data_IF_391704266963
#
_entry.id   IF_391704266963
#
_cell.length_a   1.000
_cell.length_b   1.000
_cell.length_c   1.000
_cell.angle_alpha   90.00
_cell.angle_beta   90.00
_cell.angle_gamma   90.00
#
_symmetry.space_group_name_H-M   'P 1'
#
loop_
_entity.id
_entity.type
_entity.pdbx_description
1 polymer ?
#
# COMPACT_ATOMS: atom_id res chain seq x y z
N UNK A 1 36.11 -31.88 14.36
CA UNK A 1 34.79 -31.05 14.70
C UNK A 1 34.72 -29.80 14.97
N UNK A 2 35.75 -28.87 14.99
CA UNK A 2 35.78 -27.47 14.21
C UNK A 2 34.59 -26.99 13.20
N UNK A 3 34.62 -27.99 12.27
CA UNK A 3 33.91 -27.55 10.63
C UNK A 3 32.85 -27.34 11.09
N UNK A 4 31.77 -28.27 12.00
CA UNK A 4 30.46 -28.22 12.63
C UNK A 4 30.02 -27.00 13.18
N UNK A 5 30.60 -26.50 14.53
CA UNK A 5 31.03 -25.22 14.94
C UNK A 5 30.14 -24.14 13.89
N UNK A 6 31.48 -24.02 13.29
CA UNK A 6 31.64 -22.75 11.98
C UNK A 6 30.24 -22.66 11.08
N UNK A 7 29.76 -23.73 10.62
CA UNK A 7 28.59 -24.23 10.02
C UNK A 7 27.76 -23.51 10.62
N UNK A 8 27.25 -24.36 11.59
CA UNK A 8 25.74 -23.89 12.35
C UNK A 8 25.96 -22.42 12.89
N UNK A 9 27.05 -21.87 13.11
CA UNK A 9 26.91 -20.14 13.48
C UNK A 9 26.75 -19.60 12.42
N UNK A 10 27.29 -20.15 11.21
CA UNK A 10 26.82 -19.26 9.32
C UNK A 10 25.58 -19.17 9.36
N UNK A 11 25.06 -20.87 9.97
CA UNK A 11 23.84 -20.99 9.05
C UNK A 11 22.15 -20.54 10.44
N UNK A 12 22.82 -20.10 11.84
CA UNK A 12 22.53 -19.49 12.99
C UNK A 12 21.98 -18.46 12.12
N UNK A 13 23.32 -17.12 11.88
CA UNK A 13 23.46 -15.75 11.37
C UNK A 13 22.28 -15.96 10.15
N UNK A 14 22.45 -16.84 9.68
CA UNK A 14 21.39 -16.85 8.02
C UNK A 14 19.95 -16.25 8.25
N UNK A 15 19.44 -18.02 9.50
CA UNK A 15 18.56 -17.86 9.88
C UNK A 15 17.69 -16.77 10.50
N UNK A 16 18.86 -16.17 11.58
CA UNK A 16 18.22 -14.76 11.62
C UNK A 16 18.21 -13.52 11.03
N UNK A 17 18.75 -13.72 9.61
CA UNK A 17 18.74 -12.40 8.92
C UNK A 17 17.47 -12.81 8.26
N UNK A 18 17.32 -14.06 8.08
CA UNK A 18 16.09 -14.16 7.12
C UNK A 18 15.23 -14.04 8.09
N UNK A 19 14.56 -14.23 9.16
CA UNK A 19 13.63 -14.13 10.16
C UNK A 19 13.86 -12.33 10.55
N UNK A 20 14.45 -11.81 10.91
CA UNK A 20 14.37 -10.42 10.57
C UNK A 20 13.51 -9.66 8.67
N UNK A 21 14.13 -10.72 7.99
CA UNK A 21 13.48 -9.86 6.46
C UNK A 21 12.06 -10.48 7.00
N UNK A 22 11.93 -12.07 7.32
CA UNK A 22 10.48 -11.98 7.34
C UNK A 22 9.29 -11.06 8.03
N UNK A 23 9.93 -10.93 9.11
CA UNK A 23 9.41 -9.78 10.56
C UNK A 23 9.06 -8.59 9.55
N UNK A 24 9.98 -8.00 8.78
CA UNK A 24 10.03 -6.66 8.05
C UNK A 24 8.93 -7.03 6.86
N UNK A 25 8.64 -7.96 6.16
CA UNK A 25 7.52 -8.68 5.23
C UNK A 25 6.05 -8.28 5.81
N UNK A 26 6.24 -9.35 6.93
CA UNK A 26 5.03 -9.43 7.72
C UNK A 26 4.68 -8.19 8.16
N UNK A 27 5.23 -7.23 8.74
CA UNK A 27 4.66 -5.83 9.20
C UNK A 27 4.24 -4.74 8.02
N UNK A 28 4.64 -5.10 6.61
CA UNK A 28 4.34 -4.41 5.77
C UNK A 28 3.23 -4.99 5.41
N UNK A 29 2.69 -6.52 5.20
CA UNK A 29 1.63 -6.87 4.83
C UNK A 29 0.86 -6.67 5.87
N UNK A 30 0.95 -6.78 6.73
CA UNK A 30 -0.09 -6.32 7.73
C UNK A 30 -0.24 -4.71 7.70
N UNK A 31 0.19 -3.75 7.25
CA UNK A 31 0.28 -2.58 6.90
C UNK A 31 -0.62 -2.20 5.87
N UNK A 32 -0.16 -3.24 4.88
CA UNK A 32 -0.74 -3.12 3.64
C UNK A 32 -2.62 -3.49 3.58
N UNK A 33 -3.10 -4.47 4.77
CA UNK A 33 -3.79 -4.97 4.93
C UNK A 33 -5.06 -3.97 5.84
N UNK A 34 -4.41 -3.28 6.25
CA UNK A 34 -5.07 -1.75 7.22
C UNK A 34 -5.25 -1.09 5.97
N UNK A 35 -4.56 -0.81 4.89
CA UNK A 35 -4.55 0.66 3.89
C UNK A 35 -5.54 -0.36 2.89
N UNK A 36 -5.67 -1.56 3.09
CA UNK A 36 -7.35 -2.01 1.73
C UNK A 36 -8.41 -1.67 2.48
N UNK A 37 -8.41 -1.81 3.60
CA UNK A 37 -9.41 -1.31 4.64
C UNK A 37 -9.94 0.17 4.38
N UNK A 38 -8.46 0.89 4.33
CA UNK A 38 -9.13 2.51 4.40
C UNK A 38 -9.94 2.56 2.62
N UNK A 39 -9.19 1.65 1.53
CA UNK A 39 -9.74 2.34 0.41
C UNK A 39 -11.02 1.88 0.42
N UNK A 40 -11.64 0.73 1.17
CA UNK A 40 -13.04 -0.03 1.28
C UNK A 40 -13.89 0.68 1.68
N UNK A 41 -12.96 1.56 2.93
CA UNK A 41 -14.12 2.31 3.70
C UNK A 41 -14.05 3.80 2.44
N UNK A 42 -13.13 4.01 1.77
CA UNK A 42 -13.60 5.76 1.02
C UNK A 42 -14.12 5.30 -0.39
N UNK A 43 -14.06 3.75 -0.72
CA UNK A 43 -15.23 3.12 -1.81
C UNK A 43 -16.79 2.84 -1.47
N UNK A 44 -17.05 3.00 -0.51
CA UNK A 44 -18.13 3.15 0.65
C UNK A 44 -19.06 4.50 0.49
N UNK A 45 -18.16 5.28 0.69
CA UNK A 45 -18.10 6.74 0.70
C UNK A 45 -18.49 7.45 -0.49
N UNK A 46 -18.07 6.77 -1.71
CA UNK A 46 -17.72 7.44 -3.22
C UNK A 46 -18.68 6.73 -3.72
N UNK A 47 -19.43 5.43 -3.43
CA UNK A 47 -20.42 5.16 -3.81
C UNK A 47 -21.49 5.63 -3.46
N UNK A 48 -21.44 5.59 -2.42
CA UNK A 48 -22.82 6.61 -1.34
C UNK A 48 -23.20 7.59 -1.78
N UNK A 49 -22.47 9.00 -2.07
CA UNK A 49 -22.01 9.97 -2.57
C UNK A 49 -22.57 9.89 -4.14
N UNK A 50 -22.18 9.07 -4.85
CA UNK A 50 -22.72 8.95 -6.01
C UNK A 50 -24.02 8.24 -6.08
N UNK A 51 -24.46 7.59 -4.80
CA UNK A 51 -26.05 7.00 -5.22
C UNK A 51 -26.87 8.42 -5.34
N UNK A 52 -26.52 9.15 -3.98
CA UNK A 52 -27.42 10.44 -3.55
C UNK A 52 -26.76 11.06 -4.76
N UNK A 53 -26.63 11.51 -5.23
CA UNK A 53 -26.05 12.22 -6.59
C UNK A 53 -27.14 12.38 -7.56
N UNK A 54 -27.05 10.38 -7.81
CA UNK A 54 -27.65 10.18 -9.14
C UNK A 54 -29.67 10.79 -8.89
N UNK A 55 -29.62 9.65 -7.28
CA UNK A 55 -31.27 10.45 -6.43
C UNK A 55 -31.97 11.91 -6.50
N UNK A 56 -30.62 12.66 -6.45
CA UNK A 56 -31.07 14.00 -6.35
C UNK A 56 -31.38 14.71 -7.81
N UNK A 57 -30.58 13.84 -8.85
CA UNK A 57 -30.53 14.18 -10.39
C UNK A 57 -32.17 13.66 -10.82
N UNK A 58 -32.06 12.73 -9.93
CA UNK A 58 -33.60 12.03 -10.82
C UNK A 58 -35.41 12.64 -9.78
N UNK A 59 -34.69 12.27 -8.66
CA UNK A 59 -35.65 13.26 -8.13
C UNK A 59 -35.58 14.72 -7.54
N UNK A 60 -35.88 15.65 -8.55
CA UNK A 60 -36.05 17.34 -8.25
C UNK A 60 -36.33 17.50 -6.64
N UNK A 61 -36.91 17.09 -5.69
CA UNK A 61 -37.25 16.96 -4.43
C UNK A 61 -35.54 16.78 -3.90
N UNK A 62 -35.30 17.95 -3.33
CA UNK A 62 -34.03 18.56 -2.90
C UNK A 62 -34.12 17.68 -1.29
N UNK A 63 -33.16 16.34 -0.93
CA UNK A 63 -33.10 15.94 0.41
C UNK A 63 -31.86 17.14 0.81
N UNK A 64 -31.75 17.48 2.54
CA UNK A 64 -30.87 18.73 2.92
C UNK A 64 -29.46 17.73 3.07
N UNK A 65 -29.44 16.38 2.31
CA UNK A 65 -28.22 16.21 2.55
C UNK A 65 -27.55 16.44 1.32
N UNK A 66 -25.89 17.48 1.51
CA UNK A 66 -25.13 17.14 0.18
C UNK A 66 -24.13 15.99 -0.31
N UNK A 67 -24.27 15.39 -1.05
CA UNK A 67 -23.57 14.53 -1.56
C UNK A 67 -22.44 14.55 -1.85
N UNK A 68 -21.86 16.10 -1.89
CA UNK A 68 -20.70 16.35 -1.90
C UNK A 68 -19.64 16.37 -0.77
N UNK A 69 -20.18 16.09 0.09
CA UNK A 69 -19.37 15.90 1.84
C UNK A 69 -19.31 14.21 1.26
N UNK A 70 -19.72 13.62 1.26
CA UNK A 70 -19.07 11.72 1.29
C UNK A 70 -18.66 11.90 0.06
N UNK A 71 -18.59 12.60 -0.91
CA UNK A 71 -17.57 12.18 -2.22
C UNK A 71 -16.21 12.93 -1.89
N UNK A 72 -16.33 14.02 -1.55
CA UNK A 72 -14.62 14.64 -0.68
C UNK A 72 -13.98 13.95 0.95
N UNK A 73 -15.20 13.38 0.93
CA UNK A 73 -14.49 12.45 2.38
C UNK A 73 -13.94 11.12 2.08
N UNK A 74 -14.50 10.88 1.13
CA UNK A 74 -13.99 9.51 0.43
C UNK A 74 -12.70 9.62 -0.31
N UNK A 75 -12.87 10.77 -1.58
CA UNK A 75 -11.51 11.15 -2.16
C UNK A 75 -10.40 11.18 -0.98
N UNK A 76 -10.63 12.11 0.13
CA UNK A 76 -9.42 12.62 1.26
C UNK A 76 -8.83 11.04 1.83
N UNK A 77 -10.26 10.21 2.22
CA UNK A 77 -9.49 8.85 2.37
C UNK A 77 -8.67 8.05 1.35
N UNK A 78 -9.33 8.00 0.16
CA UNK A 78 -8.42 7.48 -1.08
C UNK A 78 -6.70 8.28 -1.27
N UNK A 79 -6.89 9.57 -1.00
CA UNK A 79 -5.52 10.14 -1.04
C UNK A 79 -4.67 9.27 0.05
N UNK A 80 -4.89 9.57 1.19
CA UNK A 80 -4.12 9.25 2.51
C UNK A 80 -4.04 7.70 2.27
N UNK A 81 -5.13 6.98 1.40
CA UNK A 81 -4.72 5.34 1.59
C UNK A 81 -3.61 5.26 0.49
N UNK A 82 -3.51 5.99 -0.57
CA UNK A 82 -2.25 5.89 -1.52
C UNK A 82 -1.28 6.40 -1.29
N UNK A 83 -1.19 7.53 -0.11
CA UNK A 83 0.33 7.86 0.63
C UNK A 83 1.05 6.53 1.21
N UNK A 84 -0.15 6.07 2.43
CA UNK A 84 0.52 4.78 2.74
C UNK A 84 0.90 4.01 2.16
N UNK A 85 0.11 3.33 1.09
CA UNK A 85 0.74 2.28 0.25
C UNK A 85 1.89 2.91 -1.00
N UNK A 86 2.02 3.69 -0.71
CA UNK A 86 3.55 4.51 -1.59
C UNK A 86 4.19 3.92 -1.01
N UNK A 87 4.16 4.48 0.62
CA UNK A 87 5.20 4.16 1.90
C UNK A 87 5.43 2.97 1.89
N UNK A 88 4.14 1.66 1.59
CA UNK A 88 4.83 0.43 1.76
C UNK A 88 5.75 0.19 0.65
N UNK A 89 5.15 0.72 -1.02
CA UNK A 89 5.69 0.13 -1.68
C UNK A 89 7.84 0.66 -1.96
N UNK A 90 7.38 2.16 -1.94
CA UNK A 90 9.22 2.12 -1.35
C UNK A 90 9.60 1.57 -0.21
N UNK A 91 8.83 1.20 1.17
CA UNK A 91 10.11 0.23 2.05
C UNK A 91 10.19 -1.24 1.08
N UNK A 92 9.41 -1.67 0.25
CA UNK A 92 9.31 -2.96 0.11
C UNK A 92 10.52 -3.46 -1.16
N UNK A 93 10.16 -2.50 -1.96
CA UNK A 93 11.92 -1.65 -2.71
C UNK A 93 12.86 -1.32 -2.42
N UNK A 94 13.44 -1.12 -1.40
CA UNK A 94 14.41 -0.55 -0.64
C UNK A 94 15.06 -1.75 -0.39
N UNK A 95 14.33 -2.54 0.36
CA UNK A 95 14.54 -4.12 1.09
C UNK A 95 14.98 -4.63 0.04
N UNK A 96 14.76 -5.07 -0.93
CA UNK A 96 14.51 -6.16 -1.83
C UNK A 96 16.18 -5.64 -2.67
N UNK A 97 16.19 -4.11 -3.32
CA UNK A 97 17.36 -3.25 -3.87
C UNK A 97 18.80 -3.94 -3.11
N UNK A 98 18.48 -3.61 -1.60
CA UNK A 98 19.53 -4.29 -0.84
C UNK A 98 19.96 -5.56 -0.72
N UNK A 99 19.11 -6.53 -0.73
CA UNK A 99 19.29 -7.76 -0.67
C UNK A 99 19.87 -7.96 -2.30
N UNK A 100 19.47 -7.67 -3.65
CA UNK A 100 19.91 -7.60 -4.78
C UNK A 100 21.45 -7.15 -4.66
N UNK A 101 21.48 -5.59 -4.24
CA UNK A 101 22.73 -5.47 -4.42
C UNK A 101 24.56 -6.58 -3.19
N UNK A 102 23.29 -7.32 -2.36
CA UNK A 102 24.13 -7.81 -1.25
C UNK A 102 24.09 -9.36 -1.99
N UNK A 103 23.55 -9.41 -3.46
CA UNK A 103 23.25 -10.98 -4.15
C UNK A 103 22.40 -11.87 -3.75
N UNK A 104 22.02 -11.80 -2.45
CA UNK A 104 20.70 -12.70 -2.36
C UNK A 104 19.87 -12.75 -3.03
N UNK A 105 19.69 -12.08 -4.05
CA UNK A 105 18.28 -12.33 -4.75
C UNK A 105 19.07 -12.18 -6.20
N UNK A 106 18.34 -13.36 -7.35
CA UNK A 106 18.63 -12.86 -8.62
C UNK A 106 17.69 -12.40 -9.58
N UNK A 107 16.68 -11.64 -9.01
CA UNK A 107 15.15 -11.49 -9.68
C UNK A 107 15.83 -10.02 -10.34
N UNK A 108 15.01 -9.79 -11.19
CA UNK A 108 14.91 -8.55 -12.00
C UNK A 108 13.91 -7.54 -10.90
N UNK A 109 14.26 -6.27 -10.25
CA UNK A 109 13.82 -5.51 -9.55
C UNK A 109 12.95 -4.55 -10.33
N UNK A 110 12.70 -4.53 -12.17
CA UNK A 110 11.51 -4.12 -12.45
C UNK A 110 10.25 -3.76 -12.49
N UNK A 111 9.71 -5.10 -11.88
CA UNK A 111 8.35 -4.69 -11.66
C UNK A 111 7.75 -4.38 -10.26
N UNK A 112 8.80 -4.45 -9.24
CA UNK A 112 8.68 -3.09 -8.10
C UNK A 112 9.17 -1.51 -8.30
N UNK A 113 9.88 -1.82 -9.52
CA UNK A 113 10.19 -0.18 -9.64
C UNK A 113 8.78 0.11 -10.37
N UNK A 114 8.35 -0.27 -10.88
CA UNK A 114 7.25 0.10 -11.96
C UNK A 114 5.90 0.24 -10.70
N UNK A 115 5.69 -0.71 -9.78
CA UNK A 115 4.64 -0.47 -9.13
C UNK A 115 5.08 0.99 -7.64
N UNK A 116 6.36 1.15 -8.17
CA UNK A 116 6.77 2.61 -7.23
C UNK A 116 5.62 3.62 -7.78
N UNK A 117 6.66 3.84 -9.09
CA UNK A 117 6.04 4.72 -10.12
C UNK A 117 4.63 4.88 -10.31
N UNK A 118 3.75 3.74 -9.94
CA UNK A 118 2.53 3.35 -10.10
C UNK A 118 1.70 4.43 -9.30
N UNK A 119 2.67 4.18 -7.58
CA UNK A 119 1.85 4.46 -6.54
C UNK A 119 1.97 5.76 -6.28
N UNK A 120 3.20 6.31 -7.27
CA UNK A 120 3.68 8.24 -6.88
C UNK A 120 2.38 8.45 -8.22
N UNK A 121 1.79 8.00 -9.38
CA UNK A 121 1.37 8.20 -10.55
C UNK A 121 -0.31 8.73 -9.35
N UNK A 122 -0.64 7.24 -8.83
CA UNK A 122 -1.86 7.62 -7.85
C UNK A 122 -2.05 8.72 -6.89
N UNK A 123 -0.92 9.24 -6.16
CA UNK A 123 -1.32 10.30 -5.44
C UNK A 123 -1.57 11.36 -6.19
N UNK A 124 -0.36 11.77 -7.56
CA UNK A 124 -0.75 12.66 -8.07
C UNK A 124 -2.41 12.98 -8.89
N UNK A 125 -2.78 11.59 -9.44
CA UNK A 125 -4.26 11.67 -9.55
C UNK A 125 -4.94 11.81 -8.55
N UNK A 126 -4.89 11.59 -7.68
CA UNK A 126 -6.09 12.01 -6.09
C UNK A 126 -5.82 13.18 -5.84
N UNK A 127 -4.92 13.95 -5.87
CA UNK A 127 -4.26 15.39 -5.62
C UNK A 127 -5.23 16.04 -6.63
N UNK A 128 -4.94 15.89 -8.18
CA UNK A 128 -5.52 16.48 -9.36
C UNK A 128 -7.12 16.47 -9.22
N UNK A 129 -7.89 15.34 -8.45
CA UNK A 129 -9.09 14.94 -8.46
C UNK A 129 -9.83 15.79 -7.28
N UNK A 130 -9.15 15.88 -6.29
CA UNK A 130 -9.84 16.94 -5.23
C UNK A 130 -10.10 18.77 -5.59
#
# INVERSE_FOLDING_TARGET
MGCKRAKNKKDKEQIKNISKSDEFQLSLLNLQVKIILIYMISNIFLFGGTLQSINISCNKKASDSNPNILLIEGQYLALIASILISYVDFSRYNELNERYKKGEINKSLEPEALIKQASILSIILYILNI
#
